data_IF_380551052865
#
_entry.id   IF_380551052865
#
_cell.length_a   1.000
_cell.length_b   1.000
_cell.length_c   1.000
_cell.angle_alpha   90.00
_cell.angle_beta   90.00
_cell.angle_gamma   90.00
#
_symmetry.space_group_name_H-M   'P 1'
#
loop_
_entity.id
_entity.type
_entity.pdbx_description
1 polymer ?
#
# COMPACT_ATOMS: atom_id res chain seq x y z
N UNK A 1 -32.02 -31.40 21.15
CA UNK A 1 -31.22 -29.88 21.20
C UNK A 1 -30.55 -29.97 20.01
N UNK A 2 -30.34 -30.02 19.04
CA UNK A 2 -29.45 -29.28 18.06
C UNK A 2 -28.33 -28.50 18.11
N UNK A 3 -27.40 -28.20 18.50
CA UNK A 3 -26.58 -27.48 18.71
C UNK A 3 -26.08 -26.53 16.87
N UNK A 4 -27.17 -25.39 16.92
CA UNK A 4 -26.45 -24.64 15.91
C UNK A 4 -25.13 -24.12 15.96
N UNK A 5 -24.53 -24.94 14.92
CA UNK A 5 -23.61 -25.07 14.11
C UNK A 5 -24.21 -23.40 13.40
N UNK A 6 -23.43 -22.63 14.16
CA UNK A 6 -23.41 -20.88 13.67
C UNK A 6 -22.24 -20.96 12.59
N UNK A 7 -22.42 -21.07 11.57
CA UNK A 7 -22.35 -21.46 10.26
C UNK A 7 -21.28 -20.01 10.16
N UNK A 8 -20.20 -19.45 9.85
CA UNK A 8 -19.28 -18.29 9.68
C UNK A 8 -19.58 -17.98 8.52
N UNK A 9 -20.47 -17.13 8.29
CA UNK A 9 -20.84 -16.70 6.81
C UNK A 9 -20.05 -15.56 6.56
N UNK A 10 -19.02 -14.76 7.34
CA UNK A 10 -17.73 -13.97 7.12
C UNK A 10 -17.57 -14.26 5.82
N UNK A 11 -17.54 -13.33 4.82
CA UNK A 11 -16.97 -14.03 3.09
C UNK A 11 -15.38 -13.82 3.26
N UNK A 12 -15.06 -14.91 2.92
CA UNK A 12 -13.71 -14.89 2.78
C UNK A 12 -13.02 -13.97 1.84
N UNK A 13 -12.45 -12.95 2.62
CA UNK A 13 -11.64 -11.69 2.06
C UNK A 13 -10.12 -12.57 0.75
N UNK A 14 -10.41 -11.86 -0.33
CA UNK A 14 -9.28 -12.00 -1.24
C UNK A 14 -8.15 -11.35 -1.04
N UNK A 15 -7.05 -11.87 -1.21
CA UNK A 15 -5.58 -11.65 -1.16
C UNK A 15 -5.35 -9.90 -1.30
N UNK A 16 -6.15 -9.36 -2.56
CA UNK A 16 -6.33 -8.19 -2.67
C UNK A 16 -6.58 -7.26 -1.85
N UNK A 17 -7.62 -7.86 -1.40
CA UNK A 17 -8.97 -7.21 -0.05
C UNK A 17 -7.76 -6.55 1.19
N UNK A 18 -7.36 -8.27 1.70
CA UNK A 18 -6.45 -8.03 2.36
C UNK A 18 -5.27 -7.24 2.69
N UNK A 19 -4.75 -7.11 0.80
CA UNK A 19 -3.31 -6.04 0.92
C UNK A 19 -4.17 -4.68 0.93
N UNK A 20 -4.98 -4.21 0.34
CA UNK A 20 -5.45 -2.91 0.65
C UNK A 20 -5.92 -2.54 1.89
N UNK A 21 -6.41 -3.17 2.74
CA UNK A 21 -6.80 -3.71 4.45
C UNK A 21 -5.37 -2.56 5.04
N UNK A 22 -3.86 -3.77 4.80
CA UNK A 22 -2.91 -3.41 5.51
C UNK A 22 -2.23 -2.00 4.85
N UNK A 23 -2.74 -1.86 3.73
CA UNK A 23 -2.35 -0.34 2.95
C UNK A 23 -2.85 0.84 3.79
N UNK A 24 -4.31 0.24 3.95
CA UNK A 24 -5.30 1.62 4.56
C UNK A 24 -5.00 1.62 6.24
N UNK A 25 -3.99 0.54 6.52
CA UNK A 25 -3.88 0.65 8.09
C UNK A 25 -2.57 1.38 8.07
N UNK A 26 -1.41 0.84 7.32
CA UNK A 26 -0.56 1.67 7.10
C UNK A 26 -0.83 3.45 7.24
N UNK A 27 -1.47 3.70 6.36
CA UNK A 27 -2.10 5.07 6.41
C UNK A 27 -2.03 6.39 7.63
N UNK A 28 -3.25 5.34 8.30
CA UNK A 28 -3.80 5.40 9.34
C UNK A 28 -2.41 5.43 10.02
N UNK A 29 -1.77 4.50 10.82
CA UNK A 29 -0.66 4.38 11.59
C UNK A 29 0.59 6.02 11.11
N UNK A 30 0.82 6.09 10.08
CA UNK A 30 1.35 7.31 9.32
C UNK A 30 0.86 8.85 9.80
N UNK A 31 -0.53 8.81 9.84
CA UNK A 31 -0.92 10.13 9.95
C UNK A 31 -1.02 9.81 11.32
N UNK A 32 -1.65 8.98 12.35
CA UNK A 32 -1.57 8.96 13.88
C UNK A 32 0.02 9.67 14.59
N UNK A 33 1.14 8.83 13.78
CA UNK A 33 2.38 9.05 14.42
C UNK A 33 2.45 10.12 13.97
N UNK A 34 1.82 11.01 13.09
CA UNK A 34 2.50 12.53 12.72
C UNK A 34 1.37 13.46 13.38
N UNK A 35 0.51 12.94 14.65
CA UNK A 35 -0.79 13.70 15.63
C UNK A 35 -1.56 14.45 14.29
N UNK A 36 -1.65 13.41 13.12
CA UNK A 36 -2.49 14.45 12.33
C UNK A 36 -3.86 13.94 12.53
N UNK A 37 -5.01 14.73 12.41
CA UNK A 37 -6.65 14.29 13.05
C UNK A 37 -6.77 14.08 11.40
N UNK A 38 -7.83 13.05 11.22
CA UNK A 38 -8.82 12.75 9.76
C UNK A 38 -8.77 14.09 9.19
N UNK A 39 -9.47 14.93 9.87
CA UNK A 39 -9.99 16.14 9.40
C UNK A 39 -9.11 16.69 8.46
N UNK A 40 -7.81 16.63 8.97
CA UNK A 40 -6.95 17.62 8.63
C UNK A 40 -6.02 17.01 7.13
N UNK A 41 -6.39 15.78 7.14
CA UNK A 41 -5.93 14.90 5.45
C UNK A 41 -7.30 15.39 4.76
N UNK A 42 -8.07 15.17 4.99
CA UNK A 42 -9.42 15.16 4.18
C UNK A 42 -9.47 17.22 3.88
N UNK A 43 -8.90 18.12 4.98
CA UNK A 43 -9.20 19.31 4.23
C UNK A 43 -8.05 19.70 3.35
N UNK A 44 -6.91 18.70 3.27
CA UNK A 44 -5.68 19.13 2.85
C UNK A 44 -6.37 18.27 1.09
N UNK A 45 -6.57 17.32 1.26
CA UNK A 45 -7.22 16.89 0.18
C UNK A 45 -8.40 17.37 -0.75
N UNK A 46 -8.86 18.25 -0.10
CA UNK A 46 -10.00 18.76 -0.61
C UNK A 46 -11.53 17.87 -0.59
N UNK A 47 -11.18 16.39 0.24
CA UNK A 47 -12.13 15.76 0.73
C UNK A 47 -13.25 15.45 1.80
N UNK A 48 -14.08 14.76 2.07
CA UNK A 48 -14.67 14.54 3.14
C UNK A 48 -13.56 13.59 4.23
N UNK A 49 -14.19 13.30 5.49
CA UNK A 49 -13.13 12.44 6.73
C UNK A 49 -13.79 11.40 6.39
N UNK A 50 -15.25 10.89 6.03
CA UNK A 50 -15.84 9.77 5.52
C UNK A 50 -14.59 9.05 4.48
N UNK A 51 -14.49 9.59 3.75
CA UNK A 51 -13.69 9.37 2.17
C UNK A 51 -12.25 9.05 2.92
N UNK A 52 -11.44 9.50 3.45
CA UNK A 52 -9.99 9.10 3.81
C UNK A 52 -10.29 8.02 5.08
N UNK A 53 -11.47 8.08 5.76
CA UNK A 53 -11.42 6.43 6.83
C UNK A 53 -11.66 5.72 5.80
N UNK A 54 -12.69 5.43 5.00
CA UNK A 54 -12.65 4.58 3.58
C UNK A 54 -11.34 4.21 3.43
N UNK A 55 -10.48 4.91 2.95
CA UNK A 55 -9.48 4.30 2.03
C UNK A 55 -8.50 3.79 3.59
N UNK A 56 -8.34 3.98 4.58
CA UNK A 56 -7.49 3.78 6.08
C UNK A 56 -8.45 2.48 6.84
N UNK A 57 -8.89 2.36 6.37
CA UNK A 57 -10.12 0.87 6.25
C UNK A 57 -9.79 -0.15 5.31
N UNK A 58 -9.18 0.17 3.88
CA UNK A 58 -9.16 -0.60 2.68
C UNK A 58 -10.23 -0.50 1.77
N UNK A 59 -11.52 -0.15 2.72
CA UNK A 59 -12.88 -0.02 1.58
C UNK A 59 -12.77 0.67 0.54
N UNK A 60 -12.17 1.88 0.40
CA UNK A 60 -11.94 3.08 -0.88
C UNK A 60 -10.67 2.71 -1.69
N UNK A 61 -10.55 3.26 -2.77
CA UNK A 61 -9.00 3.18 -3.11
C UNK A 61 -8.65 4.89 -3.50
N UNK A 62 -7.24 4.78 -3.13
CA UNK A 62 -6.83 6.20 -3.44
C UNK A 62 -6.94 6.92 -5.34
N UNK A 63 -7.58 7.70 -5.73
CA UNK A 63 -7.94 7.63 -7.47
C UNK A 63 -6.37 7.88 -7.58
N UNK A 64 -6.45 7.85 -8.95
CA UNK A 64 -5.14 7.36 -9.72
C UNK A 64 -4.64 8.66 -9.92
N UNK A 65 -5.28 9.70 -10.37
CA UNK A 65 -5.12 11.29 -10.85
C UNK A 65 -5.05 12.17 -9.25
N UNK A 66 -5.39 11.22 -8.13
CA UNK A 66 -4.79 12.04 -7.39
C UNK A 66 -4.02 11.50 -5.98
N UNK A 67 -3.34 11.01 -6.47
CA UNK A 67 -2.17 9.79 -5.89
C UNK A 67 -0.70 10.60 -5.36
N UNK A 68 -0.88 11.67 -5.89
CA UNK A 68 0.67 12.69 -5.87
C UNK A 68 0.23 13.16 -4.43
N UNK A 69 -0.54 13.90 -5.05
CA UNK A 69 -1.92 14.50 -3.54
C UNK A 69 -1.25 13.97 -2.20
N UNK A 70 -1.70 12.78 -2.48
CA UNK A 70 -2.06 11.63 -1.09
C UNK A 70 -0.72 11.34 -0.76
N UNK A 71 0.09 11.33 -1.45
CA UNK A 71 1.99 11.37 -1.13
C UNK A 71 2.22 12.58 -0.18
N UNK A 72 1.92 13.88 -0.70
CA UNK A 72 2.33 14.93 0.00
C UNK A 72 1.59 15.25 1.16
N UNK A 73 0.08 14.51 1.12
CA UNK A 73 -0.74 14.99 2.67
C UNK A 73 -0.18 14.34 3.58
N UNK A 74 0.05 12.53 3.02
CA UNK A 74 0.80 11.86 3.97
C UNK A 74 2.00 11.77 4.49
N UNK A 75 2.68 12.79 3.43
CA UNK A 75 3.99 13.32 3.21
C UNK A 75 5.65 11.81 3.18
N UNK A 76 4.71 11.25 2.02
CA UNK A 76 6.00 9.97 1.78
C UNK A 76 6.31 10.39 1.10
N UNK A 77 7.43 9.73 0.74
CA UNK A 77 7.94 9.71 -0.70
C UNK A 77 7.48 9.04 -1.93
N UNK A 78 7.01 10.18 -2.78
CA UNK A 78 6.18 10.04 -4.08
C UNK A 78 6.59 8.59 -4.86
N UNK A 79 7.97 8.67 -4.95
CA UNK A 79 8.07 6.64 -5.99
C UNK A 79 7.66 5.75 -5.03
N UNK A 80 7.54 5.12 -3.73
CA UNK A 80 7.25 4.50 -2.96
C UNK A 80 6.03 4.22 -2.70
N UNK A 81 5.31 5.57 -2.47
CA UNK A 81 3.79 5.53 -2.39
C UNK A 81 2.99 5.03 -3.63
N UNK A 82 3.16 5.97 -4.54
CA UNK A 82 3.00 5.73 -6.32
C UNK A 82 2.88 3.94 -6.61
N UNK A 83 4.19 3.62 -6.14
CA UNK A 83 4.27 2.02 -6.29
C UNK A 83 3.09 1.13 -5.75
N UNK A 84 2.98 1.63 -4.29
CA UNK A 84 2.61 0.63 -3.29
C UNK A 84 1.22 1.21 -3.51
N UNK A 85 0.33 2.18 -3.95
CA UNK A 85 -1.20 2.33 -4.74
C UNK A 85 -1.30 1.83 -5.61
N UNK A 86 -0.45 1.79 -6.55
CA UNK A 86 -0.49 1.50 -8.08
C UNK A 86 -0.64 -0.98 -8.08
N UNK A 87 0.31 -1.34 -7.00
CA UNK A 87 0.25 -2.42 -6.90
C UNK A 87 -1.08 -2.75 -5.78
N UNK A 88 -1.06 -2.03 -5.15
CA UNK A 88 -2.29 -3.09 -4.12
C UNK A 88 -3.72 -2.26 -4.48
N UNK A 89 -3.81 -0.78 -4.97
CA UNK A 89 -5.50 -0.15 -5.61
C UNK A 89 -5.95 -0.33 -6.54
N UNK A 90 -4.93 -0.70 -7.62
CA UNK A 90 -5.27 -0.24 -8.99
C UNK A 90 -4.32 -1.42 -9.66
N UNK A 91 -4.22 -3.02 -8.94
CA UNK A 91 -3.83 -4.11 -9.91
C UNK A 91 -3.75 -4.09 -11.25
N UNK A 92 -4.56 -3.68 -11.70
CA UNK A 92 -4.90 -4.15 -13.46
C UNK A 92 -4.22 -2.94 -14.17
N UNK A 93 -4.39 -1.52 -13.49
CA UNK A 93 -3.09 -1.10 -14.15
C UNK A 93 -1.87 -1.03 -14.01
N UNK A 94 -1.40 -1.39 -13.01
CA UNK A 94 0.36 -2.00 -12.86
C UNK A 94 0.34 -3.05 -13.68
N UNK A 95 -0.64 -4.07 -14.22
CA UNK A 95 -0.66 -5.21 -14.98
C UNK A 95 -0.66 -4.85 -16.16
N UNK A 96 -1.36 -3.36 -16.58
CA UNK A 96 -1.06 -3.05 -17.96
C UNK A 96 -0.26 -2.23 -18.45
N UNK A 97 0.81 -1.36 -17.51
CA UNK A 97 1.97 -1.06 -17.55
C UNK A 97 3.12 -1.93 -17.20
N UNK A 98 2.83 -3.28 -16.94
CA UNK A 98 3.94 -4.03 -17.11
C UNK A 98 4.05 -5.19 -17.87
N UNK A 99 2.75 -5.15 -18.72
CA UNK A 99 2.77 -6.17 -20.04
C UNK A 99 3.30 -5.21 -21.31
N UNK A 100 3.02 -3.13 -21.13
CA UNK A 100 3.33 -3.18 -22.03
C UNK A 100 4.93 -2.63 -22.06
N UNK A 101 5.70 -2.60 -20.95
CA UNK A 101 7.25 -2.64 -20.34
C UNK A 101 7.58 -4.21 -21.11
N UNK A 102 6.87 -4.87 -20.95
CA UNK A 102 7.45 -6.41 -21.44
C UNK A 102 7.21 -6.59 -23.32
N UNK A 103 6.04 -5.71 -23.79
CA UNK A 103 5.74 -6.42 -25.00
C UNK A 103 6.16 -5.25 -26.32
N UNK A 104 6.58 -4.04 -25.99
CA UNK A 104 6.91 -2.70 -26.71
C UNK A 104 7.99 -2.64 -26.61
N UNK A 105 8.98 -2.78 -27.78
CA UNK A 105 10.30 -2.30 -27.59
C UNK A 105 11.01 -1.61 -27.30
N UNK A 106 10.10 -0.29 -28.41
CA UNK A 106 10.50 1.20 -28.12
C UNK A 106 9.91 1.45 -26.59
N UNK A 107 9.21 1.37 -26.03
CA UNK A 107 8.72 1.68 -24.36
C UNK A 107 10.08 1.13 -23.15
N UNK A 108 10.45 -0.44 -23.97
CA UNK A 108 11.51 -1.33 -23.41
C UNK A 108 12.64 -0.50 -23.43
N UNK A 109 12.92 0.18 -24.73
CA UNK A 109 14.45 0.59 -24.64
C UNK A 109 14.07 1.86 -23.90
N UNK A 110 13.21 2.79 -23.87
CA UNK A 110 13.09 4.02 -23.46
C UNK A 110 13.41 4.03 -21.58
N UNK A 111 12.17 3.01 -21.27
CA UNK A 111 12.54 2.88 -19.91
C UNK A 111 13.74 2.60 -19.49
N UNK A 112 15.05 1.85 -20.65
CA UNK A 112 16.10 1.39 -20.13
C UNK A 112 17.62 2.41 -20.61
N UNK A 113 16.83 3.03 -20.82
CA UNK A 113 17.73 4.32 -21.76
C UNK A 113 17.78 5.94 -20.29
N UNK A 114 16.87 5.74 -19.64
CA UNK A 114 16.63 6.38 -18.44
C UNK A 114 17.55 6.18 -17.13
N UNK A 115 18.10 4.58 -17.49
CA UNK A 115 19.08 4.39 -16.48
C UNK A 115 20.15 3.62 -17.05
N UNK A 116 21.12 4.02 -17.78
CA UNK A 116 22.34 3.25 -18.16
C UNK A 116 22.50 2.37 -17.79
N UNK A 117 22.81 1.21 -17.63
CA UNK A 117 23.50 0.03 -17.32
C UNK A 117 23.83 -0.77 -18.27
N UNK A 118 25.30 -0.50 -19.29
CA UNK A 118 25.77 -1.81 -20.23
C UNK A 118 25.38 -3.08 -19.99
N UNK A 119 25.60 -3.54 -18.50
CA UNK A 119 25.90 -5.19 -18.08
C UNK A 119 24.57 -5.47 -18.28
N UNK A 120 24.12 -7.02 -18.36
CA UNK A 120 23.03 -7.36 -18.56
C UNK A 120 22.65 -8.64 -17.45
N UNK A 121 23.53 -8.12 -17.00
CA UNK A 121 23.24 -9.64 -15.37
C UNK A 121 22.45 -8.32 -14.51
N UNK A 122 23.19 -7.01 -14.26
CA UNK A 122 22.58 -5.95 -13.77
C UNK A 122 21.18 -5.09 -14.49
N UNK A 123 21.09 -5.60 -15.36
CA UNK A 123 19.56 -5.00 -15.96
C UNK A 123 19.09 -5.96 -15.63
N UNK A 124 19.00 -7.45 -15.53
CA UNK A 124 18.31 -8.54 -15.26
C UNK A 124 17.75 -8.37 -13.47
N UNK A 125 18.81 -8.36 -12.45
CA UNK A 125 18.63 -7.61 -11.31
C UNK A 125 18.11 -6.64 -11.53
N UNK A 126 17.85 -5.56 -12.03
CA UNK A 126 17.15 -4.51 -11.98
C UNK A 126 15.65 -4.72 -12.34
N UNK A 127 15.62 -4.99 -13.76
CA UNK A 127 14.03 -5.25 -14.13
C UNK A 127 13.27 -6.80 -12.98
N UNK A 128 14.19 -7.21 -12.19
CA UNK A 128 13.37 -8.02 -10.85
C UNK A 128 13.12 -7.07 -9.75
N UNK A 129 14.26 -6.37 -9.79
CA UNK A 129 14.01 -4.64 -8.65
C UNK A 129 12.77 -4.18 -9.10
N UNK A 130 12.85 -3.34 -10.30
CA UNK A 130 11.69 -2.88 -11.15
C UNK A 130 9.99 -3.85 -11.17
N UNK A 131 10.01 -5.28 -10.89
CA UNK A 131 8.75 -5.51 -11.28
C UNK A 131 9.10 -6.88 -10.06
N UNK A 132 9.09 -6.32 -8.90
CA UNK A 132 9.13 -7.31 -7.96
C UNK A 132 7.40 -7.57 -7.66
N UNK A 133 6.29 -7.17 -8.07
CA UNK A 133 5.01 -7.38 -7.96
C UNK A 133 4.49 -7.05 -6.38
N UNK A 134 4.26 -7.92 -5.79
CA UNK A 134 3.66 -8.13 -4.55
C UNK A 134 4.82 -8.44 -3.33
N UNK A 135 6.27 -8.17 -3.74
CA UNK A 135 6.83 -8.92 -3.30
C UNK A 135 8.19 -7.28 -2.98
N UNK A 136 7.76 -6.20 -3.01
CA UNK A 136 8.56 -5.43 -3.38
C UNK A 136 8.95 -4.65 -2.09
N UNK A 137 10.34 -4.45 -1.53
CA UNK A 137 10.80 -3.84 -0.83
C UNK A 137 10.30 -2.65 -0.20
N UNK A 138 8.91 -2.14 -0.78
CA UNK A 138 8.12 -0.49 -0.52
C UNK A 138 7.08 -1.41 0.34
N UNK A 139 7.11 -2.81 0.06
CA UNK A 139 5.73 -3.83 0.75
C UNK A 139 6.67 -4.16 2.12
N UNK A 140 7.66 -4.53 1.66
CA UNK A 140 8.28 -4.90 3.31
C UNK A 140 8.67 -3.98 4.34
N UNK A 141 8.87 -2.57 3.96
CA UNK A 141 9.37 -1.57 4.27
C UNK A 141 7.81 -1.04 5.20
N UNK A 142 6.83 -0.93 4.20
CA UNK A 142 5.47 -0.61 5.01
C UNK A 142 5.14 -1.83 6.46
N UNK A 143 5.29 -2.69 5.84
CA UNK A 143 4.97 -4.32 6.75
C UNK A 143 5.93 -3.95 8.25
N UNK A 144 6.94 -3.61 8.17
CA UNK A 144 7.87 -3.31 9.15
C UNK A 144 7.77 -1.75 10.37
N UNK A 145 7.44 -1.06 8.94
CA UNK A 145 6.84 0.14 9.96
C UNK A 145 5.66 0.16 10.74
N UNK A 146 4.48 -0.74 9.82
CA UNK A 146 3.24 -1.20 10.94
C UNK A 146 3.52 -1.78 11.76
N UNK A 147 4.13 -2.78 12.05
CA UNK A 147 4.52 -3.59 13.11
C UNK A 147 5.34 -3.11 14.38
N UNK A 148 6.37 -1.91 13.16
CA UNK A 148 7.08 -0.85 14.59
C UNK A 148 5.81 -0.11 15.51
N UNK A 149 4.91 0.54 14.87
CA UNK A 149 4.13 1.50 15.46
C UNK A 149 2.44 1.13 15.46
N UNK A 150 2.17 -0.06 15.74
CA UNK A 150 0.92 -0.78 15.84
C UNK A 150 1.23 -1.07 17.57
N UNK A 151 0.29 -0.14 17.93
CA UNK A 151 0.14 -0.34 19.48
C UNK A 151 -0.33 -1.28 19.67
N UNK A 152 0.29 -2.18 20.58
CA UNK A 152 -0.25 -3.54 21.21
C UNK A 152 -2.25 -3.25 21.64
N UNK A 153 -2.89 -3.80 21.20
CA UNK A 153 -4.31 -3.64 21.15
C UNK A 153 -4.46 -3.95 22.61
N UNK A 154 -3.86 -4.18 23.65
CA UNK A 154 -4.05 -4.32 24.78
C UNK A 154 -2.52 -3.95 25.50
N UNK A 155 -3.15 -3.06 26.95
CA UNK A 155 -2.07 -2.60 27.25
C UNK A 155 -1.37 -3.58 27.81
N UNK A 156 -0.31 -2.71 28.73
CA UNK A 156 1.23 -3.48 29.28
C UNK A 156 0.67 -4.45 29.89
N UNK A 157 0.99 -5.90 30.07
CA UNK A 157 0.88 -7.21 31.19
C UNK A 157 0.80 -5.77 32.50
N UNK A 158 -0.07 -5.99 32.73
CA UNK A 158 -0.13 -5.50 34.71
C UNK A 158 0.91 -6.90 35.14
N UNK A 159 2.44 -5.60 35.63
CA UNK A 159 2.90 -6.64 36.52
C UNK A 159 1.85 -7.33 37.91
N UNK A 160 1.46 -8.28 37.91
CA UNK A 160 0.80 -8.72 39.14
C UNK A 160 1.09 -10.83 38.70
N UNK A 161 1.51 -11.22 39.59
CA UNK A 161 1.91 -10.63 41.13
C UNK A 161 2.98 -11.43 41.64
N UNK A 162 3.68 -10.96 42.94
CA UNK A 162 5.01 -11.69 43.39
C UNK A 162 4.97 -13.36 43.59
#
# INVERSE_FOLDING_TARGET
>A
MAEDDDVDLTPVKTPEQLLKEEVGLYLKIVRENRHKPLRWVAQKLGCSSSFISQIEKGDASIPLDRVLDFSLAYDLPVPEFVRIVLVTMHNDTYRALMSILENDPEMANAANSCHTIANPKERAKRRKILNPGLSSKSLDRMREFILENQKPTYGKPVAGDS
#
